data_IF_735293715529
#
_entry.id   IF_735293715529
#
_cell.length_a   1.000
_cell.length_b   1.000
_cell.length_c   1.000
_cell.angle_alpha   90.00
_cell.angle_beta   90.00
_cell.angle_gamma   90.00
#
_symmetry.space_group_name_H-M   'P 1'
#
loop_
_entity.id
_entity.type
_entity.pdbx_description
1 polymer ?
#
# COMPACT_ATOMS: atom_id res chain seq x y z
N UNK A 1 4.84 10.87 8.96
CA UNK A 1 5.75 11.94 7.80
C UNK A 1 4.89 12.66 7.60
N UNK A 2 3.51 12.69 6.84
CA UNK A 2 2.80 13.84 6.36
C UNK A 2 1.76 14.41 7.54
N UNK A 3 1.18 13.91 8.23
CA UNK A 3 0.58 14.29 10.01
C UNK A 3 1.96 15.34 10.72
N UNK A 4 2.87 14.96 10.80
CA UNK A 4 4.04 15.60 11.35
C UNK A 4 4.01 17.65 10.94
N UNK A 5 3.87 18.66 12.22
CA UNK A 5 3.44 20.26 12.30
C UNK A 5 4.90 20.62 11.76
N UNK A 6 5.47 20.12 10.67
CA UNK A 6 6.53 21.14 10.36
C UNK A 6 6.57 21.60 9.18
N UNK A 7 7.21 22.48 8.38
CA UNK A 7 7.16 23.30 7.27
C UNK A 7 7.90 21.83 6.11
N UNK A 8 7.50 21.79 5.39
CA UNK A 8 7.52 20.43 4.56
C UNK A 8 8.03 21.51 3.33
N UNK A 9 8.74 21.78 2.52
CA UNK A 9 9.06 22.42 1.27
C UNK A 9 8.74 21.33 0.02
N UNK A 10 8.74 20.32 0.26
CA UNK A 10 8.79 19.66 -0.83
C UNK A 10 7.49 18.28 -0.53
N UNK A 11 6.70 17.97 -1.47
CA UNK A 11 5.69 16.73 -1.26
C UNK A 11 6.39 15.27 -1.00
N UNK A 12 5.47 15.13 0.28
CA UNK A 12 6.11 13.72 0.49
C UNK A 12 5.45 12.42 0.21
N UNK A 13 5.32 12.20 -1.06
CA UNK A 13 4.53 10.82 -1.74
C UNK A 13 5.19 9.47 -1.39
N UNK A 14 4.65 8.33 -2.64
CA UNK A 14 5.21 7.11 -2.50
C UNK A 14 5.40 6.98 -3.86
N UNK A 15 6.47 5.80 -3.88
CA UNK A 15 6.99 5.03 -4.91
C UNK A 15 6.75 3.95 -4.70
N UNK A 16 5.95 3.12 -4.91
CA UNK A 16 6.05 1.65 -3.84
C UNK A 16 5.59 0.37 -5.10
N UNK A 17 6.39 -0.52 -5.19
CA UNK A 17 6.23 -1.64 -5.26
C UNK A 17 5.53 -2.90 -5.02
N UNK A 18 6.53 -3.22 -3.78
CA UNK A 18 5.84 -4.46 -3.04
C UNK A 18 5.11 -4.39 -1.94
N UNK A 19 5.30 -2.95 -1.11
CA UNK A 19 3.89 -2.17 -0.73
C UNK A 19 2.32 -2.18 -1.08
N UNK A 20 2.66 -1.60 -2.60
CA UNK A 20 0.81 -1.80 -3.46
C UNK A 20 0.68 -2.68 -4.06
N UNK A 21 1.47 -3.99 -4.35
CA UNK A 21 1.26 -5.19 -5.35
C UNK A 21 1.23 -6.23 -4.27
N UNK A 22 1.78 -6.49 -3.35
CA UNK A 22 1.47 -7.70 -2.42
C UNK A 22 0.43 -8.61 -2.28
N UNK A 23 -0.39 -7.40 -1.59
CA UNK A 23 -1.98 -7.70 -1.94
C UNK A 23 -3.02 -8.61 -2.85
N UNK A 24 -2.20 -7.70 -3.54
CA UNK A 24 -2.97 -7.94 -5.34
C UNK A 24 -2.62 -9.26 -5.57
N UNK A 25 -1.35 -9.56 -5.67
CA UNK A 25 -0.50 -10.43 -5.88
C UNK A 25 -0.96 -11.79 -5.24
N UNK A 26 -1.05 -11.88 -4.05
CA UNK A 26 -1.77 -12.88 -3.22
C UNK A 26 -3.47 -13.30 -3.49
N UNK A 27 -4.38 -11.99 -3.51
CA UNK A 27 -5.79 -12.15 -3.90
C UNK A 27 -5.95 -13.03 -5.40
N UNK A 28 -4.49 -12.65 -5.83
CA UNK A 28 -5.12 -13.19 -7.49
C UNK A 28 -4.40 -14.08 -7.72
N UNK A 29 -3.62 -14.77 -6.88
CA UNK A 29 -3.32 -16.40 -6.86
C UNK A 29 -2.79 -17.06 -8.76
N UNK A 30 -2.78 -16.10 -9.51
CA UNK A 30 -2.38 -16.53 -11.10
C UNK A 30 -3.86 -17.22 -11.33
N UNK A 31 -5.09 -16.99 -11.00
CA UNK A 31 -6.41 -17.12 -11.57
C UNK A 31 -7.36 -16.49 -11.86
N UNK A 32 -8.02 -16.33 -12.91
CA UNK A 32 -8.59 -15.29 -13.87
C UNK A 32 -9.75 -14.98 -13.41
N UNK A 33 -10.73 -15.86 -12.51
CA UNK A 33 -11.42 -15.68 -11.65
C UNK A 33 -11.34 -14.49 -10.79
N UNK A 34 -10.06 -14.41 -10.16
CA UNK A 34 -9.73 -13.77 -9.34
C UNK A 34 -9.38 -12.45 -9.13
N UNK A 35 -9.19 -11.80 -10.79
CA UNK A 35 -8.75 -10.55 -11.64
C UNK A 35 -9.57 -9.63 -10.75
N UNK A 36 -10.91 -9.71 -10.78
CA UNK A 36 -11.97 -8.41 -9.83
C UNK A 36 -11.33 -8.25 -8.38
N UNK A 37 -11.30 -9.66 -7.48
CA UNK A 37 -10.98 -9.32 -6.42
C UNK A 37 -9.30 -8.86 -6.05
N UNK A 38 -8.73 -9.07 -7.15
CA UNK A 38 -7.57 -8.53 -6.97
C UNK A 38 -7.16 -7.05 -7.07
N UNK A 39 -8.07 -6.45 -8.62
CA UNK A 39 -8.17 -5.00 -8.60
C UNK A 39 -9.15 -4.04 -7.55
N UNK A 40 -9.63 -4.60 -6.74
CA UNK A 40 -10.46 -4.29 -5.69
C UNK A 40 -9.55 -4.43 -4.19
N UNK A 41 -8.60 -5.21 -4.28
CA UNK A 41 -7.61 -5.05 -2.73
C UNK A 41 -6.39 -3.73 -3.71
N UNK A 42 -6.37 -3.80 -4.95
CA UNK A 42 -5.15 -3.12 -5.17
C UNK A 42 -5.69 -1.49 -4.94
N UNK A 43 -7.01 -1.20 -5.58
CA UNK A 43 -7.51 -0.23 -5.24
C UNK A 43 -7.50 0.65 -3.54
N UNK A 44 -7.98 -0.61 -2.89
CA UNK A 44 -7.94 -0.27 -1.68
C UNK A 44 -6.47 0.19 -1.34
N UNK A 45 -5.45 -0.40 -1.46
CA UNK A 45 -4.27 0.25 -1.17
C UNK A 45 -3.87 1.70 -1.88
N UNK A 46 -4.26 1.96 -3.14
CA UNK A 46 -4.23 2.87 -3.58
C UNK A 46 -4.59 4.00 -2.68
N UNK A 47 -5.68 4.20 -2.14
CA UNK A 47 -7.29 4.80 -2.00
C UNK A 47 -6.16 4.74 -0.61
N UNK A 48 -5.60 3.93 0.39
CA UNK A 48 -4.97 4.26 1.73
C UNK A 48 -3.58 4.75 1.70
N UNK A 49 -2.83 4.47 0.22
CA UNK A 49 -1.42 5.77 0.58
C UNK A 49 -1.59 7.10 -0.28
N UNK A 50 -3.07 7.32 -1.29
CA UNK A 50 -3.06 8.73 -1.22
C UNK A 50 -3.52 9.43 0.19
N UNK A 51 -4.28 8.56 0.77
CA UNK A 51 -4.97 9.21 2.44
C UNK A 51 -3.86 9.40 3.04
N UNK A 52 -2.50 8.68 3.08
CA UNK A 52 -1.52 9.05 3.83
C UNK A 52 -0.82 10.10 3.30
N UNK A 53 -0.34 10.34 1.86
CA UNK A 53 0.28 11.54 1.14
C UNK A 53 -0.40 12.87 2.00
N UNK A 54 -1.72 12.83 1.99
CA UNK A 54 -2.63 13.69 2.73
C UNK A 54 -2.75 14.14 4.37
N UNK A 55 -1.87 12.56 4.80
CA UNK A 55 -1.90 12.78 6.05
C UNK A 55 -3.39 12.52 7.05
N UNK A 56 -4.32 11.98 6.28
CA UNK A 56 -5.78 11.88 6.26
C UNK A 56 -5.78 10.03 6.83
N UNK A 57 -4.86 9.14 6.49
CA UNK A 57 -5.09 8.34 6.86
C UNK A 57 -4.94 7.64 8.51
N UNK A 58 -6.24 7.16 8.33
CA UNK A 58 -6.45 6.37 9.77
C UNK A 58 -6.17 4.91 10.35
N UNK A 59 -5.85 4.03 9.14
CA UNK A 59 -5.36 2.78 9.47
C UNK A 59 -6.27 1.79 9.02
N UNK A 60 -7.17 1.67 8.53
CA UNK A 60 -8.28 1.24 8.36
C UNK A 60 -8.46 -0.12 7.03
N UNK A 61 -7.80 0.40 6.35
CA UNK A 61 -8.14 -0.07 4.73
C UNK A 61 -7.00 -1.58 4.92
N UNK A 62 -6.46 -1.85 5.52
CA UNK A 62 -5.26 -2.90 5.28
C UNK A 62 -6.46 -4.19 5.68
N UNK A 63 -6.37 -5.00 4.31
CA UNK A 63 -6.93 -6.47 4.67
C UNK A 63 -5.43 -7.20 5.79
N UNK A 64 -5.63 -8.03 6.23
CA UNK A 64 -4.65 -8.54 7.51
C UNK A 64 -2.96 -8.62 6.48
N UNK A 65 -2.67 -8.75 5.81
CA UNK A 65 -1.71 -9.06 4.80
C UNK A 65 -1.07 -7.57 4.62
N UNK A 66 -1.08 -6.49 5.43
CA UNK A 66 -0.90 -5.25 5.31
C UNK A 66 -0.30 -5.29 7.06
N UNK A 67 -0.23 -6.32 7.73
CA UNK A 67 0.02 -6.59 8.95
C UNK A 67 1.29 -7.61 9.10
N UNK A 68 1.64 -8.14 8.21
CA UNK A 68 2.85 -9.25 7.72
C UNK A 68 3.82 -8.25 7.21
N UNK A 69 4.86 -9.07 8.03
CA UNK A 69 6.08 -7.68 7.55
C UNK A 69 6.67 -8.18 6.15
N UNK A 70 7.09 -7.42 5.17
CA UNK A 70 7.25 -7.22 4.19
C UNK A 70 8.86 -7.61 3.93
N UNK A 71 9.48 -7.26 4.86
CA UNK A 71 11.07 -7.28 5.08
C UNK A 71 11.70 -9.20 5.00
N UNK A 72 12.36 -8.84 3.79
CA UNK A 72 12.91 -9.87 3.18
C UNK A 72 14.75 -9.68 3.15
N UNK A 73 15.34 -10.28 4.07
CA UNK A 73 16.47 -10.28 4.61
C UNK A 73 17.54 -10.91 3.34
N UNK A 74 18.65 -9.57 3.13
CA UNK A 74 19.10 -9.36 1.52
C UNK A 74 18.45 -8.44 0.81
N UNK A 75 17.64 -8.07 0.41
CA UNK A 75 16.53 -7.49 -0.26
C UNK A 75 17.77 -6.00 -0.70
N UNK A 76 17.82 -5.91 -1.86
CA UNK A 76 18.99 -4.74 -2.44
C UNK A 76 17.71 -4.05 -3.64
N UNK A 77 17.87 -2.53 -3.34
CA UNK A 77 17.30 -1.71 -3.88
C UNK A 77 18.17 -1.22 -5.45
#
# INVERSE_FOLDING_TARGET
MNKLEVLKPWTLSFSFGRALQQSTLKTWGGEKENVGKAQEAFLTRCKANSDATLGKYTGGSGSGAASESLFVKGYKY
#
